data_IF_210347185484
#
_entry.id   IF_210347185484
#
_cell.length_a   1.000
_cell.length_b   1.000
_cell.length_c   1.000
_cell.angle_alpha   90.00
_cell.angle_beta   90.00
_cell.angle_gamma   90.00
#
_symmetry.space_group_name_H-M   'P 1'
#
loop_
_entity.id
_entity.type
_entity.pdbx_description
1 polymer ?
#
# COMPACT_ATOMS: atom_id res chain seq x y z
N UNK A 1 9.68 17.05 12.91
CA UNK A 1 10.12 16.12 11.87
C UNK A 1 11.50 15.44 12.24
N UNK A 2 11.50 14.50 12.80
CA UNK A 2 12.81 13.72 12.80
C UNK A 2 13.66 13.18 11.77
N UNK A 3 15.02 12.79 12.13
CA UNK A 3 15.69 12.56 10.65
C UNK A 3 14.83 10.91 10.38
N UNK A 4 14.80 10.25 10.79
CA UNK A 4 14.03 9.21 10.76
C UNK A 4 12.73 9.47 9.68
N UNK A 5 11.86 9.79 10.42
CA UNK A 5 10.94 10.21 9.47
C UNK A 5 10.99 10.47 7.65
N UNK A 6 12.13 11.33 7.67
CA UNK A 6 12.92 12.30 6.53
C UNK A 6 13.29 11.01 5.66
N UNK A 7 13.93 10.39 6.33
CA UNK A 7 14.41 9.13 5.57
C UNK A 7 13.62 8.17 5.07
N UNK A 8 13.05 7.92 5.90
CA UNK A 8 11.62 7.24 5.47
C UNK A 8 10.53 7.63 4.51
N UNK A 9 10.42 8.97 4.54
CA UNK A 9 9.59 9.91 3.01
C UNK A 9 10.56 9.01 1.66
N UNK A 10 11.92 9.47 1.14
CA UNK A 10 12.65 9.59 0.88
C UNK A 10 12.76 8.27 0.19
N UNK A 11 12.61 7.41 0.94
CA UNK A 11 12.29 5.78 0.41
C UNK A 11 10.99 5.92 -0.46
N UNK A 12 10.06 6.22 0.18
CA UNK A 12 8.72 6.04 0.14
C UNK A 12 8.56 6.83 -1.50
N UNK A 13 9.24 8.15 -1.83
CA UNK A 13 9.21 9.11 -2.90
C UNK A 13 10.02 8.29 -4.06
N UNK A 14 11.02 7.70 -3.96
CA UNK A 14 11.43 7.09 -4.48
C UNK A 14 11.02 5.87 -5.24
N UNK A 15 10.24 5.09 -4.49
CA UNK A 15 8.98 4.23 -4.70
C UNK A 15 7.89 4.68 -5.59
N UNK A 16 7.86 5.72 -5.63
CA UNK A 16 6.13 6.25 -6.28
C UNK A 16 6.71 7.27 -7.49
N UNK A 17 7.92 7.08 -7.87
CA UNK A 17 8.56 7.54 -9.03
C UNK A 17 8.33 7.00 -10.17
N UNK A 18 8.09 5.16 -10.07
CA UNK A 18 7.82 4.26 -10.96
C UNK A 18 6.47 3.56 -11.02
N UNK A 19 5.40 4.09 -10.15
CA UNK A 19 3.94 3.76 -10.10
C UNK A 19 3.12 4.50 -10.49
N UNK A 20 2.29 3.74 -11.24
CA UNK A 20 0.83 4.38 -11.40
C UNK A 20 0.02 3.78 -10.47
N UNK A 21 -0.33 4.97 -9.77
CA UNK A 21 -1.40 4.64 -8.73
C UNK A 21 -2.80 5.33 -9.32
N UNK A 22 -3.64 3.84 -9.25
CA UNK A 22 -5.23 4.76 -10.14
C UNK A 22 -5.89 5.29 -8.65
N UNK A 23 -5.60 5.22 -7.42
CA UNK A 23 -5.56 6.02 -6.61
C UNK A 23 -5.34 7.34 -5.89
N UNK A 24 -4.33 7.80 -6.67
CA UNK A 24 -3.78 9.00 -6.76
C UNK A 24 -2.67 8.67 -5.67
N UNK A 25 -2.27 7.73 -5.02
CA UNK A 25 -1.77 7.87 -3.76
C UNK A 25 -2.28 8.51 -2.16
N UNK A 26 -3.59 7.85 -2.37
CA UNK A 26 -4.42 8.99 -1.28
C UNK A 26 -3.39 8.15 -0.19
N UNK A 27 -3.21 6.94 -0.03
CA UNK A 27 -2.50 6.14 1.48
C UNK A 27 -0.94 6.99 1.72
N UNK A 28 -0.43 8.07 1.11
CA UNK A 28 0.58 8.43 1.43
C UNK A 28 0.22 9.91 1.78
N UNK A 29 -0.83 10.23 0.68
CA UNK A 29 -1.20 11.61 0.81
C UNK A 29 -2.07 11.63 2.09
N UNK A 30 -2.98 10.95 2.72
CA UNK A 30 -3.25 10.65 3.93
C UNK A 30 -2.73 10.73 4.96
N UNK A 31 -1.28 10.93 4.85
CA UNK A 31 -0.25 10.94 6.40
C UNK A 31 -0.69 9.28 6.58
N UNK A 32 -0.56 8.26 6.06
CA UNK A 32 -1.27 6.80 6.48
C UNK A 32 -2.54 6.83 6.68
N UNK A 33 -3.25 7.58 7.48
CA UNK A 33 -4.82 7.27 8.02
C UNK A 33 -5.69 6.84 7.25
N UNK A 34 -5.62 6.62 6.06
CA UNK A 34 -6.71 5.92 4.56
C UNK A 34 -5.19 5.19 3.52
N UNK A 35 -5.21 3.62 4.82
CA UNK A 35 -4.70 2.98 3.48
C UNK A 35 -5.00 2.18 2.29
N UNK A 36 -6.27 2.70 2.37
CA UNK A 36 -7.50 1.57 1.69
C UNK A 36 -7.42 0.41 2.00
N UNK A 37 -8.50 -0.04 2.27
CA UNK A 37 -8.90 -0.82 2.64
C UNK A 37 -8.04 -2.40 2.31
N UNK A 38 -7.51 -2.72 3.21
CA UNK A 38 -6.58 -4.12 3.27
C UNK A 38 -6.28 -4.26 4.54
N UNK A 39 -5.80 -5.72 4.72
CA UNK A 39 -6.04 -6.66 6.01
C UNK A 39 -4.29 -7.19 6.01
N UNK A 40 -3.59 -7.26 6.69
CA UNK A 40 -2.34 -8.30 6.97
C UNK A 40 -3.05 -9.96 7.21
N UNK A 41 -2.14 -10.64 6.06
CA UNK A 41 -2.75 -12.06 6.08
C UNK A 41 -1.39 -13.11 6.75
N UNK A 42 -0.59 -11.74 6.79
CA UNK A 42 0.92 -12.48 7.49
C UNK A 42 1.76 -13.18 6.34
N UNK A 43 1.88 -12.94 5.19
CA UNK A 43 2.39 -12.78 3.99
C UNK A 43 2.97 -11.86 3.57
N UNK A 44 4.60 -12.24 3.30
CA UNK A 44 5.36 -10.87 3.52
C UNK A 44 5.08 -9.94 1.99
N UNK A 45 4.90 -10.42 1.38
CA UNK A 45 4.49 -10.31 -0.31
C UNK A 45 3.44 -9.19 -0.55
N UNK A 46 1.93 -9.73 0.45
CA UNK A 46 0.76 -9.27 0.40
C UNK A 46 0.00 -8.87 1.38
N UNK A 47 -1.30 -8.41 1.01
CA UNK A 47 -1.98 -7.36 1.61
C UNK A 47 -2.74 -8.63 1.05
N UNK A 48 -4.31 -8.66 2.08
CA UNK A 48 -5.72 -8.73 1.43
C UNK A 48 -6.31 -7.59 0.84
N UNK A 49 -6.81 -7.37 0.17
CA UNK A 49 -7.26 -6.34 -0.52
C UNK A 49 -9.01 -6.11 -0.58
N UNK A 50 -9.68 -5.71 0.66
CA UNK A 50 -10.77 -5.24 1.02
C UNK A 50 -11.84 -4.33 0.24
N UNK A 51 -11.03 -3.70 -0.49
CA UNK A 51 -11.86 -2.80 -1.49
C UNK A 51 -12.95 -2.86 -2.09
N UNK A 52 -14.44 -2.34 -2.28
CA UNK A 52 -15.43 -2.34 -3.00
C UNK A 52 -15.33 -2.97 -4.35
N UNK A 53 -14.56 -2.43 -5.29
CA UNK A 53 -14.00 -2.79 -6.28
C UNK A 53 -12.24 -3.26 -6.59
N UNK A 54 -11.74 -4.37 -6.21
CA UNK A 54 -10.56 -4.74 -6.50
C UNK A 54 -10.18 -4.46 -7.55
N UNK A 55 -10.79 -4.94 -8.28
CA UNK A 55 -10.63 -5.03 -10.03
C UNK A 55 -9.92 -3.02 -11.09
N UNK A 56 -10.42 -2.41 -9.77
CA UNK A 56 -10.16 -1.23 -10.41
C UNK A 56 -8.97 -0.93 -9.89
N UNK A 57 -8.17 -1.77 -9.11
CA UNK A 57 -6.55 -1.39 -9.09
C UNK A 57 -5.82 -1.97 -9.58
N UNK A 58 -4.83 -1.93 -10.38
CA UNK A 58 -3.54 -2.17 -11.44
C UNK A 58 -2.57 -3.18 -9.81
N UNK A 59 -2.79 -3.08 -8.82
CA UNK A 59 -1.99 -4.00 -8.03
C UNK A 59 -3.09 -5.06 -7.08
N UNK A 60 -3.64 -4.69 -7.48
CA UNK A 60 -5.05 -6.09 -7.15
C UNK A 60 -4.98 -7.52 -7.81
N UNK A 61 -4.79 -8.28 -7.23
CA UNK A 61 -5.14 -9.64 -8.34
C UNK A 61 -6.00 -10.94 -7.83
N UNK A 62 -6.61 -11.73 -7.87
CA UNK A 62 -8.04 -12.53 -7.32
C UNK A 62 -7.02 -13.59 -7.49
N UNK A 63 -7.14 -14.34 -6.45
CA UNK A 63 -6.65 -15.64 -5.67
C UNK A 63 -8.02 -16.48 -5.27
N UNK A 64 -8.56 -17.36 -5.88
CA UNK A 64 -9.43 -18.02 -5.39
C UNK A 64 -10.84 -17.17 -5.17
N UNK A 65 -11.33 -17.12 -3.77
CA UNK A 65 -12.52 -15.74 -3.91
C UNK A 65 -11.55 -14.50 -3.01
N UNK A 66 -10.73 -14.76 -3.10
CA UNK A 66 -10.06 -13.19 -2.22
C UNK A 66 -9.46 -12.36 -3.00
N UNK A 67 -8.89 -11.03 -2.89
CA UNK A 67 -8.04 -10.20 -3.49
C UNK A 67 -7.21 -9.81 -2.78
N UNK A 68 -5.64 -10.16 -3.16
CA UNK A 68 -4.65 -9.86 -3.05
C UNK A 68 -3.98 -8.12 -3.63
N UNK A 69 -3.50 -7.94 -2.64
CA UNK A 69 -2.63 -6.52 -3.02
C UNK A 69 -1.20 -6.85 -2.82
N UNK A 70 -0.63 -6.47 -4.33
CA UNK A 70 0.32 -6.32 -4.07
C UNK A 70 1.21 -4.99 -4.83
N UNK A 71 0.52 -3.67 -3.78
CA UNK A 71 0.67 -2.28 -3.81
C UNK A 71 2.01 -1.98 -2.96
N UNK A 72 3.40 -2.03 -3.78
CA UNK A 72 4.57 -1.84 -3.19
C UNK A 72 4.41 -0.81 -1.79
N UNK A 73 4.01 0.35 -2.19
CA UNK A 73 3.55 1.02 -0.76
C UNK A 73 2.48 0.72 -0.07
N UNK A 74 1.61 0.12 0.44
CA UNK A 74 1.02 -0.34 1.26
C UNK A 74 1.76 -1.37 1.65
N UNK A 75 2.17 -2.41 1.06
CA UNK A 75 2.94 -3.52 1.98
C UNK A 75 4.07 -3.43 2.86
N UNK A 76 5.13 -1.78 2.32
CA UNK A 76 6.07 -0.97 3.02
C UNK A 76 5.25 -0.57 4.33
N UNK A 77 4.11 0.10 4.34
CA UNK A 77 3.26 0.86 5.29
C UNK A 77 2.60 -0.38 6.53
N UNK A 78 1.44 -1.64 6.30
CA UNK A 78 1.90 -2.21 6.65
C UNK A 78 2.76 -3.54 7.28
N UNK A 79 4.05 -3.54 6.79
CA UNK A 79 5.08 -4.84 7.47
C UNK A 79 6.47 -3.78 7.95
N UNK A 80 6.34 -2.36 7.59
CA UNK A 80 7.67 -1.81 8.23
C UNK A 80 7.32 -0.82 9.23
N UNK A 81 5.99 0.14 8.65
CA UNK A 81 5.56 1.06 9.78
C UNK A 81 4.15 0.43 10.59
N UNK A 82 4.03 -0.71 10.62
CA UNK A 82 2.64 -1.56 11.39
C UNK A 82 1.59 -0.68 11.41
N UNK A 83 1.27 0.03 10.35
CA UNK A 83 0.23 1.28 10.35
C UNK A 83 -0.92 0.51 9.54
#
# INVERSE_FOLDING_TARGET
MNEMEKGMKKQIENMLGGIECPKAFQCYKSGFDNLCRARDIGIESFLECLEKNPKACTFSMALGLMHLCRCPLRIYIAKKLQK
#
